data_IF_186633918999
#
_entry.id   IF_186633918999
#
_cell.length_a   1.000
_cell.length_b   1.000
_cell.length_c   1.000
_cell.angle_alpha   90.00
_cell.angle_beta   90.00
_cell.angle_gamma   90.00
#
_symmetry.space_group_name_H-M   'P 1'
#
loop_
_entity.id
_entity.type
_entity.pdbx_description
1 polymer ?
#
# COMPACT_ATOMS: atom_id res chain seq x y z
N UNK A 1 -33.25 -16.72 -9.54
CA UNK A 1 -32.40 -16.36 -10.50
C UNK A 1 -31.81 -15.05 -10.54
N UNK A 2 -32.32 -13.37 -10.12
CA UNK A 2 -31.67 -12.64 -9.91
C UNK A 2 -30.59 -12.53 -8.70
N UNK A 3 -30.90 -13.47 -7.32
CA UNK A 3 -30.18 -13.17 -6.42
C UNK A 3 -28.74 -13.83 -6.50
N UNK A 4 -28.34 -15.48 -7.45
CA UNK A 4 -27.65 -16.14 -8.29
C UNK A 4 -26.88 -15.42 -8.88
N UNK A 5 -27.38 -14.67 -9.80
CA UNK A 5 -26.50 -13.74 -10.27
C UNK A 5 -25.61 -12.40 -10.07
N UNK A 6 -26.06 -12.20 -9.03
CA UNK A 6 -25.25 -11.09 -8.02
C UNK A 6 -24.00 -11.78 -7.24
N UNK A 7 -24.46 -13.09 -6.74
CA UNK A 7 -23.51 -13.70 -6.25
C UNK A 7 -22.48 -14.94 -7.06
N UNK A 8 -22.52 -14.65 -8.01
CA UNK A 8 -21.68 -14.99 -8.75
C UNK A 8 -20.70 -14.01 -10.02
N UNK A 9 -21.23 -13.01 -9.68
CA UNK A 9 -20.79 -11.99 -10.82
C UNK A 9 -19.46 -11.86 -9.04
N UNK A 10 -20.26 -11.23 -7.89
CA UNK A 10 -19.21 -11.32 -6.83
C UNK A 10 -17.69 -12.20 -6.81
N UNK A 11 -18.29 -13.52 -6.97
CA UNK A 11 -17.50 -14.48 -6.75
C UNK A 11 -16.29 -14.45 -8.09
N UNK A 12 -16.97 -14.11 -9.37
CA UNK A 12 -16.16 -14.24 -10.34
C UNK A 12 -15.42 -13.01 -10.53
N UNK A 13 -15.59 -11.88 -9.58
CA UNK A 13 -14.51 -10.48 -9.29
C UNK A 13 -13.40 -11.20 -8.78
N UNK A 14 -13.49 -11.96 -7.23
CA UNK A 14 -12.54 -12.42 -6.84
C UNK A 14 -11.24 -13.44 -7.34
N UNK A 15 -11.59 -14.09 -8.41
CA UNK A 15 -10.93 -15.52 -8.81
C UNK A 15 -10.19 -14.73 -10.16
N UNK A 16 -10.10 -13.37 -10.35
CA UNK A 16 -8.99 -12.85 -11.76
C UNK A 16 -8.06 -12.26 -10.91
N UNK A 17 -7.15 -12.56 -10.46
CA UNK A 17 -6.18 -12.10 -9.61
C UNK A 17 -5.04 -12.25 -10.63
N UNK A 18 -4.27 -11.61 -11.52
CA UNK A 18 -3.25 -11.86 -12.22
C UNK A 18 -1.92 -12.50 -11.09
N UNK A 19 -1.57 -13.91 -11.92
CA UNK A 19 0.49 -14.44 -11.64
C UNK A 19 0.90 -12.78 -10.95
N UNK A 20 0.99 -12.23 -9.91
CA UNK A 20 1.77 -11.18 -9.88
C UNK A 20 3.50 -11.51 -9.74
N UNK A 21 4.42 -10.58 -10.01
CA UNK A 21 5.73 -10.83 -9.83
C UNK A 21 6.10 -12.13 -8.73
N UNK A 22 6.88 -13.12 -8.79
CA UNK A 22 7.41 -13.93 -7.65
C UNK A 22 7.80 -12.89 -6.57
N UNK A 23 6.98 -12.83 -6.23
CA UNK A 23 7.61 -12.08 -4.14
C UNK A 23 8.56 -13.02 -3.46
N UNK A 24 9.85 -12.76 -3.62
CA UNK A 24 10.28 -13.29 -2.73
C UNK A 24 10.48 -13.50 -1.36
N UNK A 25 9.47 -11.81 -0.86
CA UNK A 25 9.55 -11.29 1.08
C UNK A 25 7.97 -10.64 0.78
N UNK A 26 7.05 -11.55 0.38
CA UNK A 26 5.98 -10.19 0.34
C UNK A 26 5.34 -9.65 1.32
N UNK A 27 5.20 -8.22 1.45
CA UNK A 27 4.24 -7.69 2.38
C UNK A 27 4.17 -6.19 3.51
N UNK A 28 6.01 -6.05 3.30
CA UNK A 28 6.31 -5.14 4.87
C UNK A 28 6.69 -4.11 4.01
N UNK A 29 5.88 -3.54 2.94
CA UNK A 29 6.12 -2.03 2.74
C UNK A 29 5.31 -1.38 3.62
N UNK A 30 6.39 -0.08 4.35
CA UNK A 30 5.11 0.95 5.40
C UNK A 30 3.97 1.66 4.16
N UNK A 31 2.59 1.44 4.99
CA UNK A 31 1.17 2.13 4.47
C UNK A 31 1.81 3.36 4.29
N UNK A 32 2.57 4.30 4.75
CA UNK A 32 3.15 5.62 4.63
C UNK A 32 4.27 5.64 5.39
N UNK A 33 5.23 6.55 4.62
CA UNK A 33 6.38 6.73 5.45
C UNK A 33 7.20 8.35 5.38
N UNK A 34 7.92 8.91 6.26
CA UNK A 34 8.11 10.59 6.01
C UNK A 34 9.33 10.58 5.29
N UNK A 35 9.78 9.54 5.14
CA UNK A 35 10.96 9.58 4.02
C UNK A 35 10.30 9.24 2.23
N UNK A 36 10.66 10.01 1.78
CA UNK A 36 10.87 10.11 0.14
C UNK A 36 12.04 9.27 -0.38
N UNK A 37 12.09 8.11 -0.79
CA UNK A 37 13.20 7.17 -1.65
C UNK A 37 12.97 7.76 -2.59
N UNK A 38 13.71 8.22 -4.02
CA UNK A 38 13.90 7.99 -4.93
C UNK A 38 15.16 7.60 -5.86
N UNK A 39 15.11 7.15 -6.90
CA UNK A 39 16.36 7.09 -7.90
C UNK A 39 16.84 7.99 -8.49
N UNK A 40 17.61 8.37 -8.71
CA UNK A 40 18.25 9.49 -9.69
C UNK A 40 18.88 9.26 -10.96
N UNK A 41 19.75 8.31 -11.49
CA UNK A 41 20.16 7.24 -12.37
C UNK A 41 21.13 6.35 -12.12
N UNK A 42 21.88 6.23 -13.10
CA UNK A 42 22.44 5.24 -13.50
C UNK A 42 24.01 5.90 -13.61
N UNK A 43 25.14 5.55 -12.83
CA UNK A 43 26.18 6.18 -13.55
C UNK A 43 26.59 6.15 -14.54
N UNK A 44 26.15 5.03 -15.51
CA UNK A 44 26.31 5.02 -16.76
C UNK A 44 24.96 4.27 -17.18
N UNK A 45 24.53 5.29 -18.74
CA UNK A 45 23.45 4.42 -19.06
C UNK A 45 23.77 2.90 -19.85
N UNK A 46 22.95 2.43 -19.42
CA UNK A 46 22.41 0.99 -20.00
C UNK A 46 21.48 0.72 -20.42
N UNK A 47 21.19 0.60 -21.89
CA UNK A 47 19.89 -0.03 -22.66
C UNK A 47 19.51 -0.78 -22.23
N UNK A 48 17.96 -1.37 -21.77
CA UNK A 48 17.66 -2.02 -21.38
C UNK A 48 17.46 -2.51 -20.08
N UNK A 49 18.19 -1.64 -19.51
CA UNK A 49 18.35 -1.62 -17.96
C UNK A 49 17.12 -0.66 -17.03
N UNK A 50 16.63 -0.91 -16.58
CA UNK A 50 15.76 0.27 -15.45
C UNK A 50 15.57 -0.38 -14.34
N UNK A 51 15.78 1.12 -13.02
CA UNK A 51 16.06 0.75 -11.64
C UNK A 51 15.06 1.73 -11.12
N UNK A 52 14.53 1.28 -10.18
CA UNK A 52 13.31 2.29 -10.14
C UNK A 52 12.73 1.75 -8.10
N UNK A 53 12.30 2.88 -7.56
CA UNK A 53 11.73 2.90 -6.40
C UNK A 53 10.04 1.98 -6.46
N UNK A 54 9.87 1.17 -5.41
CA UNK A 54 8.59 0.34 -5.44
C UNK A 54 7.75 0.55 -3.93
N UNK A 55 6.68 0.58 -3.60
CA UNK A 55 6.46 0.23 -2.07
C UNK A 55 6.76 1.21 -1.36
N UNK A 56 6.15 2.62 -2.00
CA UNK A 56 6.69 3.78 -0.53
C UNK A 56 8.14 4.08 -0.64
N UNK A 57 9.25 3.51 -0.99
CA UNK A 57 10.44 3.52 -0.62
C UNK A 57 11.31 2.35 0.01
N UNK A 58 9.87 1.36 0.30
CA UNK A 58 10.50 0.00 0.93
C UNK A 58 11.43 -0.89 -0.02
N UNK A 59 11.38 -0.90 -1.60
CA UNK A 59 12.16 -1.96 -2.63
C UNK A 59 12.27 -1.08 -3.45
N UNK A 60 13.61 -1.69 -4.56
CA UNK A 60 14.61 -1.53 -5.72
C UNK A 60 13.41 -2.74 -6.03
N UNK A 61 13.16 -1.89 -7.09
CA UNK A 61 12.43 -3.00 -8.40
C UNK A 61 14.38 -2.69 -9.62
N UNK A 62 14.45 -3.78 -10.25
CA UNK A 62 15.39 -3.72 -11.67
C UNK A 62 14.86 -4.62 -12.57
N UNK A 63 14.42 -4.22 -13.57
CA UNK A 63 13.85 -4.90 -15.21
C UNK A 63 15.34 -4.67 -16.05
N UNK A 64 15.96 -6.23 -16.19
CA UNK A 64 16.51 -6.46 -17.38
C UNK A 64 16.35 -6.95 -18.56
N UNK A 65 15.81 -5.98 -19.50
CA UNK A 65 16.11 -6.00 -20.75
C UNK A 65 17.30 -6.43 -21.70
N UNK A 66 18.28 -6.06 -20.91
CA UNK A 66 19.24 -6.31 -22.13
C UNK A 66 20.29 -7.36 -22.48
N UNK A 67 19.96 -8.61 -22.34
CA UNK A 67 19.70 -9.84 -22.71
C UNK A 67 21.28 -10.29 -22.00
N UNK A 68 22.17 -9.65 -21.07
CA UNK A 68 22.87 -10.25 -20.26
C UNK A 68 22.55 -10.32 -18.61
N UNK A 69 23.52 -11.18 -18.34
CA UNK A 69 23.17 -11.17 -16.62
C UNK A 69 23.66 -9.95 -16.28
N UNK A 70 22.70 -9.43 -14.98
CA UNK A 70 23.28 -8.27 -14.65
C UNK A 70 23.47 -8.50 -12.48
N UNK A 71 24.17 -8.28 -12.08
CA UNK A 71 24.33 -9.00 -11.36
C UNK A 71 24.39 -7.59 -9.75
N UNK A 72 23.53 -7.80 -8.78
CA UNK A 72 23.10 -6.50 -7.56
C UNK A 72 24.21 -6.90 -6.91
N UNK A 73 25.29 -6.24 -6.46
CA UNK A 73 26.09 -6.14 -5.25
C UNK A 73 25.79 -5.85 -4.08
N UNK A 74 25.93 -7.20 -2.89
CA UNK A 74 25.74 -6.57 -1.54
C UNK A 74 26.63 -5.73 -0.88
N UNK A 75 26.56 -6.03 0.51
CA UNK A 75 27.12 -4.69 1.29
C UNK A 75 29.27 -4.90 1.17
N UNK A 76 29.76 -5.80 0.97
CA UNK A 76 30.98 -5.99 1.22
C UNK A 76 30.97 -5.83 -0.37
N UNK A 77 30.35 -6.07 -1.42
CA UNK A 77 31.18 -6.14 -2.76
C UNK A 77 30.10 -7.75 -3.35
N UNK A 78 30.10 -8.39 -2.50
CA UNK A 78 30.39 -10.03 -2.83
C UNK A 78 28.68 -9.99 -4.14
N UNK A 79 28.86 -11.10 -4.84
CA UNK A 79 27.69 -10.85 -4.95
C UNK A 79 26.22 -11.83 -4.78
N UNK A 80 25.05 -10.63 -4.78
CA UNK A 80 24.27 -10.86 -3.96
C UNK A 80 22.63 -11.42 -4.84
N UNK A 81 22.41 -10.30 -6.09
CA UNK A 81 21.32 -10.96 -7.15
C UNK A 81 22.00 -11.06 -8.43
N UNK A 82 21.41 -11.95 -9.18
CA UNK A 82 21.57 -12.15 -10.66
C UNK A 82 20.41 -11.86 -11.59
N UNK A 83 20.58 -10.83 -11.99
CA UNK A 83 19.05 -10.86 -13.47
C UNK A 83 19.58 -11.16 -14.73
N UNK A 84 19.03 -12.73 -14.79
CA UNK A 84 19.75 -12.58 -16.06
C UNK A 84 18.65 -13.35 -17.13
N UNK A 85 18.98 -13.73 -18.25
CA UNK A 85 17.34 -13.76 -19.58
C UNK A 85 16.91 -14.69 -19.22
N UNK A 86 17.30 -15.88 -18.03
CA UNK A 86 16.18 -17.11 -18.02
C UNK A 86 16.02 -16.95 -16.46
N UNK A 87 16.08 -16.12 -15.53
CA UNK A 87 15.13 -15.52 -14.88
C UNK A 87 16.38 -14.92 -13.66
N UNK A 88 16.26 -14.85 -12.17
CA UNK A 88 16.60 -14.47 -10.91
C UNK A 88 16.96 -15.07 -10.09
N UNK A 89 18.39 -15.22 -9.53
CA UNK A 89 18.79 -15.57 -8.80
C UNK A 89 19.24 -14.84 -7.42
N UNK A 90 19.12 -15.48 -6.42
CA UNK A 90 19.96 -15.49 -5.51
C UNK A 90 21.14 -15.93 -5.07
N UNK A 91 22.18 -15.71 -4.13
CA UNK A 91 23.30 -16.17 -3.54
C UNK A 91 22.97 -16.18 -1.96
N UNK A 92 22.72 -17.80 -1.86
CA UNK A 92 22.55 -18.27 -0.52
C UNK A 92 23.50 -17.81 0.58
N UNK A 93 24.92 -17.86 -0.25
CA UNK A 93 26.54 -17.39 0.70
C UNK A 93 26.05 -15.64 0.95
N UNK A 94 25.69 -15.16 0.55
CA UNK A 94 25.65 -13.83 0.46
C UNK A 94 25.02 -13.29 2.23
N UNK A 95 25.01 -12.75 3.09
CA UNK A 95 24.50 -12.03 3.73
C UNK A 95 24.12 -10.66 3.15
N UNK A 96 23.91 -10.04 2.37
CA UNK A 96 22.87 -9.17 2.07
C UNK A 96 21.54 -10.67 1.52
N UNK A 97 21.48 -11.59 1.27
CA UNK A 97 20.49 -12.49 1.13
C UNK A 97 19.65 -12.58 2.29
N UNK A 98 19.92 -12.64 3.54
CA UNK A 98 19.43 -12.39 4.67
C UNK A 98 18.80 -11.04 5.19
N UNK A 99 20.03 -10.44 5.20
CA UNK A 99 20.09 -8.79 5.58
C UNK A 99 18.64 -8.04 4.77
N UNK A 100 18.26 -8.82 3.36
CA UNK A 100 17.48 -8.04 2.90
C UNK A 100 15.69 -8.72 2.96
N UNK A 101 15.67 -9.95 3.64
CA UNK A 101 14.69 -10.74 3.96
C UNK A 101 13.40 -9.83 4.24
N UNK A 102 13.75 -8.76 5.82
CA UNK A 102 12.79 -7.99 5.83
C UNK A 102 12.98 -6.58 5.82
N UNK A 103 12.37 -5.77 6.10
CA UNK A 103 12.11 -4.55 5.85
C UNK A 103 13.65 -4.12 6.66
N UNK A 104 13.21 -4.47 8.16
CA UNK A 104 14.37 -4.08 9.19
C UNK A 104 15.68 -4.76 9.27
N UNK A 105 16.03 -6.12 8.18
CA UNK A 105 17.25 -6.45 8.33
C UNK A 105 17.38 -7.26 9.49
N UNK A 106 16.34 -7.48 10.50
CA UNK A 106 16.35 -8.35 11.61
C UNK A 106 17.05 -9.29 11.20
N UNK A 107 16.73 -9.90 9.96
CA UNK A 107 16.53 -11.62 9.72
C UNK A 107 18.26 -12.28 10.08
N UNK A 108 18.34 -13.24 11.13
CA UNK A 108 19.97 -13.97 11.37
C UNK A 108 20.73 -14.29 10.26
N UNK A 109 21.88 -13.69 10.11
CA UNK A 109 22.68 -14.40 8.69
C UNK A 109 23.38 -15.77 9.80
N UNK A 110 23.45 -16.62 8.58
CA UNK A 110 24.13 -17.56 8.94
C UNK A 110 25.57 -17.38 9.13
N UNK A 111 25.79 -18.28 9.86
CA UNK A 111 27.77 -18.20 9.96
C UNK A 111 28.33 -18.73 8.25
N UNK A 112 27.22 -19.57 7.72
CA UNK A 112 27.75 -19.82 6.51
C UNK A 112 28.30 -18.72 5.31
N UNK A 113 27.20 -18.28 5.67
CA UNK A 113 27.14 -16.75 4.49
C UNK A 113 27.89 -15.69 4.81
N UNK A 114 29.10 -16.31 4.02
CA UNK A 114 30.32 -15.52 3.87
C UNK A 114 30.11 -14.20 2.78
N UNK A 115 30.53 -13.21 2.83
CA UNK A 115 31.33 -12.23 1.53
C UNK A 115 32.05 -12.94 0.50
N UNK A 116 32.77 -13.61 0.98
CA UNK A 116 34.15 -14.53 0.27
C UNK A 116 34.16 -15.80 0.02
N UNK A 117 32.83 -16.30 0.55
CA UNK A 117 32.53 -17.75 -0.23
C UNK A 117 32.09 -17.53 -1.24
N UNK A 118 32.65 -18.52 -2.63
CA UNK A 118 32.08 -18.47 -3.53
C UNK A 118 30.59 -18.65 -3.81
N UNK A 119 29.82 -18.15 -4.96
CA UNK A 119 27.85 -17.69 -4.90
C UNK A 119 27.75 -19.27 -5.08
N UNK A 120 26.46 -19.09 -4.20
CA UNK A 120 25.35 -20.54 -4.30
C UNK A 120 24.13 -20.02 -4.78
N UNK A 121 24.01 -20.13 -6.16
CA UNK A 121 22.83 -19.18 -7.07
C UNK A 121 21.61 -20.55 -6.39
N UNK A 122 20.42 -20.07 -5.98
CA UNK A 122 19.16 -20.32 -6.21
C UNK A 122 18.13 -19.85 -6.89
N UNK A 123 17.89 -19.93 -7.74
CA UNK A 123 16.64 -19.75 -8.31
C UNK A 123 15.40 -18.88 -7.71
N UNK A 124 15.37 -17.66 -7.51
CA UNK A 124 13.37 -17.25 -6.84
C UNK A 124 12.86 -17.25 -7.80
N UNK A 125 13.19 -16.98 -9.41
CA UNK A 125 11.92 -16.57 -10.45
C UNK A 125 12.11 -16.71 -11.81
N UNK A 126 11.70 -16.73 -12.45
CA UNK A 126 11.70 -17.16 -14.40
C UNK A 126 11.78 -15.93 -14.90
N UNK A 127 11.20 -14.94 -14.31
CA UNK A 127 11.72 -13.64 -15.03
C UNK A 127 12.92 -13.12 -14.68
N UNK A 128 12.44 -11.97 -15.35
CA UNK A 128 13.84 -10.84 -15.88
C UNK A 128 14.02 -9.62 -14.62
N UNK A 129 12.97 -9.90 -13.98
CA UNK A 129 12.30 -8.81 -12.59
C UNK A 129 12.94 -8.80 -11.48
N UNK A 130 13.84 -8.05 -10.68
CA UNK A 130 14.26 -8.48 -9.00
C UNK A 130 13.52 -7.51 -8.41
N UNK A 131 12.90 -7.64 -7.48
CA UNK A 131 12.57 -6.45 -6.47
C UNK A 131 13.34 -6.98 -4.76
N UNK A 132 13.91 -6.13 -4.38
CA UNK A 132 14.83 -6.22 -2.88
C UNK A 132 14.47 -5.53 -1.96
N UNK A 133 14.36 -5.64 -0.66
CA UNK A 133 14.90 -4.51 0.26
C UNK A 133 16.02 -4.48 0.14
N UNK A 134 16.73 -2.88 0.52
CA UNK A 134 17.71 -2.83 0.36
C UNK A 134 18.42 -1.77 1.83
N UNK A 135 19.21 -1.70 2.72
CA UNK A 135 19.41 -1.16 3.80
C UNK A 135 19.75 0.57 3.28
N UNK A 136 20.80 0.39 2.40
CA UNK A 136 21.35 1.63 1.71
C UNK A 136 20.48 2.52 1.65
N UNK A 137 18.77 2.30 0.96
CA UNK A 137 18.22 3.14 0.39
C UNK A 137 17.00 3.59 1.47
N UNK A 138 17.66 3.50 2.87
CA UNK A 138 16.88 3.93 4.22
C UNK A 138 17.68 4.88 5.28
N UNK A 139 16.84 5.73 5.71
CA UNK A 139 17.44 6.26 7.10
C UNK A 139 16.92 5.30 8.13
N UNK A 140 17.96 4.71 8.67
CA UNK A 140 17.96 3.66 9.99
C UNK A 140 17.64 3.90 11.48
N UNK A 141 17.77 5.26 11.46
CA UNK A 141 18.10 6.03 12.94
C UNK A 141 16.71 6.11 13.46
N UNK A 142 16.27 5.55 14.97
CA UNK A 142 14.97 5.74 15.27
C UNK A 142 14.46 7.23 15.50
N UNK A 143 15.48 8.34 15.87
CA UNK A 143 15.35 9.56 15.67
C UNK A 143 15.28 10.34 13.99
N UNK A 144 14.68 11.64 14.39
CA UNK A 144 14.56 12.11 13.19
C UNK A 144 15.34 12.71 12.82
N UNK A 145 15.89 13.14 11.19
CA UNK A 145 17.37 13.77 10.80
C UNK A 145 17.63 14.76 11.67
N UNK A 146 18.41 15.28 12.07
CA UNK A 146 19.48 16.26 13.04
C UNK A 146 18.59 17.66 12.24
N UNK A 147 18.46 17.49 10.85
CA UNK A 147 18.35 18.51 9.66
C UNK A 147 16.63 19.23 10.37
N UNK A 148 15.57 18.00 10.19
CA UNK A 148 14.60 17.66 10.33
C UNK A 148 13.86 18.12 12.00
N UNK A 149 15.01 17.74 12.70
CA UNK A 149 14.84 18.14 14.32
C UNK A 149 14.95 19.83 14.07
N UNK A 150 15.96 20.16 13.42
CA UNK A 150 15.73 21.68 13.80
C UNK A 150 15.20 22.48 13.00
N UNK A 151 14.46 22.02 11.61
CA UNK A 151 13.36 22.56 10.95
C UNK A 151 12.59 21.58 10.47
N UNK A 152 11.09 21.20 11.50
CA UNK A 152 10.57 20.39 11.32
C UNK A 152 9.47 20.82 9.73
N UNK A 153 9.08 21.93 9.55
CA UNK A 153 8.66 22.65 8.31
C UNK A 153 8.91 22.78 7.07
N UNK A 154 10.06 21.79 6.93
CA UNK A 154 10.87 22.00 5.53
C UNK A 154 11.15 20.40 4.88
N UNK A 155 11.34 20.23 3.83
CA UNK A 155 11.64 19.08 3.83
C UNK A 155 13.55 18.87 3.26
N UNK A 156 13.81 18.48 3.59
CA UNK A 156 15.44 17.58 3.72
C UNK A 156 16.03 16.79 3.13
N UNK A 157 16.92 16.48 2.51
CA UNK A 157 17.55 15.42 1.69
C UNK A 157 18.23 14.52 3.05
N UNK A 158 18.39 13.83 3.21
CA UNK A 158 18.80 13.32 4.70
C UNK A 158 20.26 12.07 4.33
N UNK A 159 19.98 11.82 3.18
CA UNK A 159 21.29 10.80 2.64
C UNK A 159 21.14 10.63 0.85
N UNK A 160 22.22 10.50 0.57
CA UNK A 160 22.73 10.04 -0.88
C UNK A 160 23.33 8.71 -0.97
N UNK A 161 22.56 7.89 -1.50
CA UNK A 161 23.08 6.27 -1.50
C UNK A 161 23.53 5.93 -2.85
N UNK A 162 23.97 4.59 -2.79
CA UNK A 162 24.44 3.88 -3.57
C UNK A 162 24.50 2.36 -3.56
N UNK A 163 23.58 1.71 -4.93
CA UNK A 163 24.17 0.07 -5.19
C UNK A 163 24.75 -0.17 -6.36
N UNK A 164 25.61 -0.74 -5.87
CA UNK A 164 26.31 -1.05 -7.44
C UNK A 164 26.05 -2.17 -8.06
N UNK A 165 25.61 -2.57 -9.21
CA UNK A 165 26.15 -3.11 -10.26
C UNK A 165 27.12 -3.61 -10.71
N UNK A 166 26.71 -5.33 -11.36
CA UNK A 166 28.28 -5.35 -12.21
C UNK A 166 27.54 -5.88 -13.36
N UNK A 167 27.83 -6.18 -14.68
CA UNK A 167 27.93 -6.43 -15.82
C UNK A 167 29.22 -7.12 -16.60
N UNK A 168 29.00 -8.37 -16.59
CA UNK A 168 30.32 -9.17 -16.34
C UNK A 168 31.93 -8.59 -15.59
N UNK A 169 32.57 -7.40 -16.44
CA UNK A 169 33.73 -6.74 -15.78
C UNK A 169 33.33 -5.39 -15.57
N UNK A 170 32.27 -5.26 -15.79
CA UNK A 170 31.96 -3.30 -15.66
C UNK A 170 31.18 -3.42 -14.24
N UNK A 171 31.57 -2.26 -13.89
CA UNK A 171 30.60 -1.70 -12.66
C UNK A 171 29.81 -1.06 -13.18
N UNK A 172 28.64 -0.64 -12.43
CA UNK A 172 27.73 0.53 -12.20
C UNK A 172 27.28 0.77 -11.70
N UNK A 173 27.12 1.70 -11.06
CA UNK A 173 26.13 2.65 -9.79
C UNK A 173 24.36 2.84 -10.06
N UNK A 174 23.90 2.15 -9.35
CA UNK A 174 21.89 2.70 -8.92
C UNK A 174 22.76 4.00 -8.30
N UNK A 175 22.07 5.15 -8.47
CA UNK A 175 22.07 6.47 -7.70
C UNK A 175 21.12 7.01 -6.94
N UNK A 176 20.88 7.38 -5.97
CA UNK A 176 20.01 8.06 -5.55
C UNK A 176 19.76 8.80 -4.14
N UNK A 177 18.73 9.21 -3.63
CA UNK A 177 18.58 9.84 -2.29
C UNK A 177 17.46 9.52 -1.49
N UNK A 178 17.73 10.09 -0.59
CA UNK A 178 16.68 10.02 0.58
C UNK A 178 16.11 11.13 1.18
N UNK A 179 15.03 11.85 0.93
CA UNK A 179 14.64 12.88 1.56
C UNK A 179 13.44 13.26 2.49
N UNK A 180 14.03 13.28 3.96
CA UNK A 180 12.67 13.59 5.04
C UNK A 180 11.40 14.58 4.45
N UNK A 181 10.52 14.52 4.02
CA UNK A 181 9.16 15.21 4.46
C UNK A 181 8.00 15.82 5.41
N UNK A 182 8.32 16.71 5.54
CA UNK A 182 7.13 17.21 6.75
C UNK A 182 5.54 16.25 7.02
N UNK A 183 5.17 15.85 7.76
CA UNK A 183 3.99 15.31 7.91
C UNK A 183 2.95 16.32 7.71
N UNK A 184 1.66 16.15 6.86
CA UNK A 184 0.77 16.71 6.85
C UNK A 184 0.02 17.14 8.53
N UNK A 185 -1.06 18.50 8.22
CA UNK A 185 -1.47 18.42 9.69
C UNK A 185 -2.53 17.41 9.73
N UNK A 186 -2.56 16.13 10.65
CA UNK A 186 -3.27 14.91 10.34
C UNK A 186 -4.46 15.43 11.41
N UNK A 187 -4.95 16.18 12.25
CA UNK A 187 -5.60 16.59 12.98
C UNK A 187 -6.67 17.35 11.98
N UNK A 188 -6.42 18.32 10.89
CA UNK A 188 -7.21 18.55 10.02
C UNK A 188 -8.75 17.83 9.18
N UNK A 189 -7.55 16.62 8.68
CA UNK A 189 -8.31 14.98 8.11
C UNK A 189 -8.82 14.67 9.09
N UNK A 190 -8.80 14.45 10.40
CA UNK A 190 -9.62 14.30 11.43
C UNK A 190 -10.85 15.30 11.67
N UNK A 191 -10.88 16.26 11.69
CA UNK A 191 -11.83 16.94 12.42
C UNK A 191 -13.06 17.25 10.74
N UNK A 192 -12.41 16.64 9.64
CA UNK A 192 -12.95 16.83 8.83
C UNK A 192 -13.67 15.72 8.52
N UNK A 193 -13.13 14.91 9.07
CA UNK A 193 -13.80 13.25 9.13
C UNK A 193 -14.90 13.66 10.10
N UNK A 194 -15.00 13.67 11.08
CA UNK A 194 -15.92 13.96 11.93
C UNK A 194 -17.06 15.18 12.22
N UNK A 195 -16.37 16.42 11.03
CA UNK A 195 -17.08 17.30 10.40
C UNK A 195 -18.58 16.56 9.68
N UNK A 196 -18.03 16.12 8.68
CA UNK A 196 -18.27 14.90 7.65
C UNK A 196 -19.88 13.83 8.50
N UNK A 197 -19.33 13.28 8.77
CA UNK A 197 -19.95 12.34 10.02
C UNK A 197 -21.10 12.92 10.48
N UNK A 198 -20.82 13.77 11.19
CA UNK A 198 -21.95 14.43 12.00
C UNK A 198 -23.10 15.06 11.08
N UNK A 199 -22.40 16.08 10.25
CA UNK A 199 -23.25 16.35 9.05
C UNK A 199 -24.24 15.39 8.29
N UNK A 200 -23.63 14.43 7.98
CA UNK A 200 -24.49 13.72 7.28
C UNK A 200 -25.51 12.76 8.05
N UNK A 201 -24.57 12.46 9.56
CA UNK A 201 -25.58 12.11 10.24
C UNK A 201 -26.88 12.84 10.83
N UNK A 202 -26.80 14.51 10.81
CA UNK A 202 -28.16 14.97 11.00
C UNK A 202 -28.69 14.95 9.96
N UNK A 203 -28.64 14.85 8.58
CA UNK A 203 -29.12 14.64 7.71
C UNK A 203 -29.61 13.27 7.40
N UNK A 204 -29.22 12.57 7.91
CA UNK A 204 -29.66 10.64 7.50
C UNK A 204 -31.17 10.92 8.59
N UNK A 205 -30.72 11.91 9.93
CA UNK A 205 -32.11 11.67 10.97
C UNK A 205 -33.01 12.05 10.26
N UNK A 206 -32.93 13.25 9.43
CA UNK A 206 -34.06 14.03 8.78
C UNK A 206 -34.88 13.24 7.86
N UNK A 207 -33.69 12.62 6.71
CA UNK A 207 -33.71 12.38 5.24
C UNK A 207 -33.10 11.21 5.20
N UNK A 208 -33.39 9.92 5.92
CA UNK A 208 -32.31 8.67 5.39
C UNK A 208 -32.47 8.17 4.05
N UNK A 209 -33.08 8.49 2.90
CA UNK A 209 -33.16 8.31 1.42
C UNK A 209 -31.99 9.10 1.31
N UNK A 210 -31.30 9.93 1.67
CA UNK A 210 -30.11 10.75 1.11
C UNK A 210 -28.45 10.15 1.65
N UNK A 211 -29.05 9.04 2.07
CA UNK A 211 -27.69 8.16 2.52
C UNK A 211 -27.62 7.09 1.90
N UNK A 212 -28.54 7.44 0.54
CA UNK A 212 -28.52 6.16 -0.78
C UNK A 212 -27.29 6.75 -1.50
N UNK A 213 -27.35 8.21 -2.01
CA UNK A 213 -26.42 8.29 -2.81
C UNK A 213 -24.79 8.47 -2.17
N UNK A 214 -24.92 8.81 -1.18
CA UNK A 214 -23.91 8.90 -0.34
C UNK A 214 -23.03 7.85 0.11
N UNK A 215 -23.77 6.73 0.02
CA UNK A 215 -23.03 5.20 0.36
C UNK A 215 -22.62 4.81 -0.97
N UNK A 216 -23.54 4.90 -2.13
CA UNK A 216 -22.60 4.82 -3.15
C UNK A 216 -21.35 5.66 -3.33
N UNK A 217 -21.42 7.34 -3.03
CA UNK A 217 -20.06 7.74 -3.53
C UNK A 217 -19.46 7.24 -3.00
N UNK A 218 -19.21 6.90 -1.38
CA UNK A 218 -18.46 6.77 -0.84
C UNK A 218 -17.95 5.38 -0.80
N UNK A 219 -18.68 4.58 -0.87
CA UNK A 219 -18.15 3.09 -1.79
C UNK A 219 -17.43 2.88 -3.14
N UNK A 220 -17.99 4.20 -4.25
CA UNK A 220 -17.20 4.05 -5.15
C UNK A 220 -15.65 4.29 -4.99
N UNK A 221 -15.38 5.45 -3.83
CA UNK A 221 -14.57 6.17 -3.74
C UNK A 221 -13.55 4.96 -3.33
N UNK A 222 -14.04 3.94 -2.19
CA UNK A 222 -12.98 3.74 -1.56
C UNK A 222 -12.56 2.41 -1.94
N UNK A 223 -13.35 1.79 -3.09
CA UNK A 223 -13.35 1.05 -3.70
C UNK A 223 -12.14 1.16 -4.77
N UNK A 224 -11.99 2.36 -5.48
CA UNK A 224 -11.20 2.99 -6.92
C UNK A 224 -9.79 2.86 -5.58
N UNK A 225 -10.30 3.82 -4.38
CA UNK A 225 -8.66 3.62 -3.51
C UNK A 225 -8.13 2.58 -3.43
N UNK A 226 -8.67 1.19 -2.66
CA UNK A 226 -8.37 0.31 -1.88
C UNK A 226 -7.70 -0.67 -3.42
N UNK A 227 -8.55 -0.29 -4.55
CA UNK A 227 -8.13 -1.40 -5.97
C UNK A 227 -6.55 -0.52 -6.31
N UNK A 228 -6.32 0.49 -6.16
CA UNK A 228 -5.86 1.24 -6.87
C UNK A 228 -4.27 0.78 -5.74
N UNK A 229 -4.27 1.06 -4.41
CA UNK A 229 -3.58 0.42 -3.34
C UNK A 229 -2.88 -1.02 -3.31
N UNK A 230 -3.73 -1.78 -3.60
CA UNK A 230 -3.44 -3.05 -4.39
C UNK A 230 -2.48 -3.45 -5.58
N UNK A 231 -3.12 -2.78 -6.63
CA UNK A 231 -2.24 -2.56 -7.51
C UNK A 231 -0.66 -2.38 -7.50
N UNK A 232 -0.79 -1.48 -6.76
CA UNK A 232 0.47 -1.19 -6.51
C UNK A 232 1.45 -1.51 -4.94
N UNK A 233 0.56 -2.56 -5.05
CA UNK A 233 1.17 -4.04 -3.83
C UNK A 233 1.26 -3.71 -2.49
N UNK A 234 0.11 -2.64 -1.95
CA UNK A 234 -0.18 -2.59 -0.86
C UNK A 234 -0.91 -3.56 -0.03
N UNK A 235 -0.90 -4.20 0.77
CA UNK A 235 -1.06 -5.96 1.38
C UNK A 235 -2.76 -5.36 2.14
N UNK A 236 -3.13 -6.26 2.45
CA UNK A 236 -4.41 -6.21 3.57
C UNK A 236 -5.51 -5.41 2.95
N UNK A 237 -5.58 -4.88 1.70
CA UNK A 237 -6.84 -4.19 0.83
C UNK A 237 -8.05 -5.28 0.76
N UNK A 238 -7.85 -6.18 0.51
CA UNK A 238 -9.43 -7.19 0.72
C UNK A 238 -10.59 -7.06 1.19
N UNK A 239 -10.42 -6.44 2.64
CA UNK A 239 -11.44 -6.22 3.69
C UNK A 239 -12.09 -4.96 2.75
N UNK A 240 -11.36 -3.99 2.60
CA UNK A 240 -11.78 -2.40 1.88
C UNK A 240 -12.75 -2.96 1.01
N UNK A 241 -12.20 -3.68 0.26
CA UNK A 241 -12.68 -3.89 -1.18
C UNK A 241 -13.96 -4.49 -0.49
N UNK A 242 -14.24 -5.29 0.05
CA UNK A 242 -15.50 -5.84 0.49
C UNK A 242 -16.47 -4.63 1.12
N UNK A 243 -16.25 -4.01 2.39
CA UNK A 243 -16.68 -2.92 2.38
C UNK A 243 -17.51 -1.85 1.50
N UNK A 244 -16.34 -1.37 0.70
CA UNK A 244 -16.83 -0.77 -0.59
C UNK A 244 -17.56 -1.27 -1.48
N UNK A 245 -17.85 -2.51 -2.16
CA UNK A 245 -19.06 -3.17 -2.14
C UNK A 245 -20.76 -3.44 -1.56
N UNK A 246 -19.96 -3.64 -0.75
CA UNK A 246 -21.02 -4.01 0.44
C UNK A 246 -21.46 -1.87 0.83
N UNK A 247 -21.42 -1.43 0.61
CA UNK A 247 -21.76 0.19 0.99
C UNK A 247 -22.03 0.59 -0.44
N UNK A 248 -21.80 0.00 -1.68
CA UNK A 248 -22.23 0.18 -2.72
C UNK A 248 -24.00 -0.69 -2.67
N UNK A 249 -24.09 -1.37 -2.78
CA UNK A 249 -25.30 -2.20 -2.42
C UNK A 249 -26.15 -1.30 -1.00
N UNK A 250 -25.87 -1.14 -0.40
CA UNK A 250 -26.43 -0.42 1.11
C UNK A 250 -26.69 0.64 0.46
N UNK A 251 -26.44 1.51 -0.69
CA UNK A 251 -26.46 2.51 -1.31
C UNK A 251 -27.66 2.62 -2.36
N UNK A 252 -27.87 1.60 -2.95
CA UNK A 252 -28.91 1.38 -4.14
C UNK A 252 -30.22 0.39 -3.07
N UNK A 253 -29.59 0.17 -2.22
CA UNK A 253 -31.04 -0.15 -1.19
C UNK A 253 -31.63 0.63 -0.51
N UNK A 254 -30.82 1.47 0.21
CA UNK A 254 -31.33 2.88 1.03
C UNK A 254 -32.14 3.83 -0.07
N UNK A 255 -32.09 3.89 -1.70
CA UNK A 255 -32.66 4.63 -2.56
C UNK A 255 -33.85 3.63 -2.51
N UNK A 256 -34.05 2.77 -2.85
CA UNK A 256 -35.58 1.61 -2.97
C UNK A 256 -35.94 1.84 -1.40
N UNK A 257 -35.96 2.05 -1.01
CA UNK A 257 -36.14 2.02 0.95
C UNK A 257 -35.98 1.25 1.66
N UNK A 258 -35.14 0.19 1.32
CA UNK A 258 -35.11 -0.70 1.65
C UNK A 258 -33.91 -1.12 2.78
N UNK A 259 -34.60 -2.18 4.24
CA UNK A 259 -33.83 -2.48 5.18
C UNK A 259 -32.49 -1.72 5.90
N UNK A 260 -32.52 -0.91 6.59
CA UNK A 260 -31.60 -0.12 7.47
C UNK A 260 -30.35 -0.72 7.59
N UNK A 261 -30.18 -2.39 8.27
CA UNK A 261 -29.38 -3.41 8.43
C UNK A 261 -28.43 -3.25 7.61
N UNK A 262 -28.45 -3.43 6.32
CA UNK A 262 -27.21 -3.30 5.36
C UNK A 262 -26.63 -2.10 5.68
N UNK A 263 -27.18 -0.91 5.38
CA UNK A 263 -26.69 0.46 5.32
C UNK A 263 -25.45 0.55 6.94
N UNK A 264 -26.14 -0.38 8.06
CA UNK A 264 -25.54 -0.20 9.36
C UNK A 264 -24.08 -0.68 9.65
N UNK A 265 -24.34 -2.13 8.91
CA UNK A 265 -23.09 -3.38 8.87
C UNK A 265 -22.24 -2.40 7.38
N UNK A 266 -21.97 -2.16 5.93
CA UNK A 266 -22.12 -1.31 5.57
C UNK A 266 -20.92 -0.38 5.69
N UNK A 267 -21.64 0.84 6.68
CA UNK A 267 -21.00 1.93 7.37
C UNK A 267 -20.03 1.33 8.76
N UNK A 268 -20.14 0.53 8.91
CA UNK A 268 -19.75 0.47 9.97
C UNK A 268 -17.92 -0.72 9.71
N UNK A 269 -18.51 -1.19 8.62
CA UNK A 269 -17.54 -1.92 7.83
C UNK A 269 -16.61 -0.90 6.87
N UNK A 270 -17.19 0.02 6.18
CA UNK A 270 -16.10 1.13 5.48
C UNK A 270 -15.40 2.19 6.47
N UNK A 271 -16.35 2.33 7.76
CA UNK A 271 -15.51 3.18 8.69
C UNK A 271 -13.91 2.64 9.48
N UNK A 272 -13.93 1.04 9.36
CA UNK A 272 -13.08 0.08 10.04
C UNK A 272 -11.68 -0.12 8.89
N UNK A 273 -12.87 -0.80 7.94
CA UNK A 273 -11.59 -1.34 6.85
C UNK A 273 -11.27 -0.29 5.99
N UNK A 274 -12.34 0.96 5.20
CA UNK A 274 -11.85 1.72 4.17
C UNK A 274 -11.47 2.98 4.98
N UNK A 275 -11.18 2.97 6.02
CA UNK A 275 -10.61 4.39 6.51
C UNK A 275 -9.61 4.36 7.76
N UNK A 276 -10.04 3.52 9.13
CA UNK A 276 -9.35 3.82 10.04
C UNK A 276 -8.11 2.70 9.52
N UNK A 277 -8.21 1.29 8.83
CA UNK A 277 -6.85 0.14 8.64
C UNK A 277 -5.85 0.96 7.75
N UNK A 278 -6.49 2.28 6.79
CA UNK A 278 -5.35 3.37 6.26
C UNK A 278 -5.19 4.33 6.90
N UNK A 279 -5.59 4.67 8.57
CA UNK A 279 -5.88 6.40 8.81
C UNK A 279 -4.44 7.06 9.38
N UNK A 280 -3.17 5.61 8.82
CA UNK A 280 -1.71 6.21 9.05
C UNK A 280 -1.11 7.24 7.68
N UNK A 281 -2.18 6.95 6.83
CA UNK A 281 -2.03 8.11 5.56
C UNK A 281 -2.20 9.61 5.75
N UNK A 282 -2.75 10.01 6.94
CA UNK A 282 -3.39 10.86 7.39
C UNK A 282 -2.28 12.36 8.28
N UNK A 283 -1.67 11.21 9.07
CA UNK A 283 -0.69 11.39 9.07
C UNK A 283 1.10 11.30 8.46
N UNK A 284 1.54 10.80 7.74
CA UNK A 284 2.56 10.29 7.14
C UNK A 284 2.59 11.25 5.86
N UNK A 285 3.70 11.97 5.10
CA UNK A 285 4.19 12.82 4.46
C UNK A 285 3.96 12.18 2.77
N UNK A 286 4.71 10.72 2.68
CA UNK A 286 4.84 10.27 1.53
C UNK A 286 3.36 8.83 1.93
N UNK A 287 3.04 8.72 0.70
CA UNK A 287 1.49 7.86 0.37
C UNK A 287 1.94 6.57 -0.86
N UNK A 288 2.20 5.48 -0.54
CA UNK A 288 1.79 4.68 -2.20
C UNK A 288 0.74 5.14 -3.08
N UNK A 289 0.36 6.11 -3.61
CA UNK A 289 -0.51 6.60 -4.38
C UNK A 289 -0.52 7.26 -5.43
N UNK A 290 -0.87 6.80 -7.26
CA UNK A 290 0.07 7.60 -7.71
C UNK A 290 -0.72 8.95 -8.54
N UNK A 291 -0.92 9.44 -7.38
CA UNK A 291 -1.48 11.27 -7.79
C UNK A 291 -0.89 12.01 -6.50
N UNK A 292 -2.11 13.25 -6.74
CA UNK A 292 -1.15 14.10 -5.10
C UNK A 292 -1.74 13.22 -3.98
N UNK A 293 -0.94 13.54 -2.60
CA UNK A 293 -1.50 12.51 -2.04
C UNK A 293 -2.43 12.85 -0.70
N UNK A 294 -3.25 14.14 -1.19
CA UNK A 294 -4.43 14.24 -0.75
C UNK A 294 -5.47 13.52 -1.25
N UNK A 295 -5.67 13.10 -2.21
CA UNK A 295 -6.39 12.19 -3.30
C UNK A 295 -6.67 10.90 -2.02
N UNK A 296 -5.48 10.33 -1.65
CA UNK A 296 -5.91 9.22 -0.66
C UNK A 296 -6.60 9.45 0.36
N UNK A 297 -6.09 10.80 1.58
CA UNK A 297 -6.17 11.25 2.25
C UNK A 297 -7.95 11.70 2.64
N UNK A 298 -8.12 11.91 1.21
CA UNK A 298 -9.60 12.37 0.69
C UNK A 298 -10.44 11.31 0.94
N UNK A 299 -9.92 10.44 0.50
CA UNK A 299 -10.58 9.00 0.32
C UNK A 299 -11.00 8.04 1.65
N UNK A 300 -9.81 8.34 2.37
CA UNK A 300 -9.66 7.63 3.69
C UNK A 300 -10.76 8.30 4.90
N UNK A 301 -11.09 10.04 4.93
CA UNK A 301 -11.46 10.94 5.79
C UNK A 301 -13.40 10.36 4.95
N UNK A 302 -13.44 10.11 3.87
CA UNK A 302 -14.83 9.99 3.29
C UNK A 302 -14.87 8.73 3.71
N UNK A 303 -14.52 7.73 3.43
CA UNK A 303 -14.41 6.04 4.74
C UNK A 303 -15.09 6.39 5.58
N UNK A 304 -14.08 7.35 6.67
CA UNK A 304 -14.41 7.56 7.97
C UNK A 304 -15.97 8.21 8.21
N UNK A 305 -16.00 9.21 7.42
CA UNK A 305 -16.97 10.20 8.21
C UNK A 305 -18.07 9.67 7.48
N UNK A 306 -18.22 9.38 6.17
CA UNK A 306 -19.77 8.65 5.47
C UNK A 306 -19.97 7.50 6.04
N UNK A 307 -19.09 6.25 6.36
CA UNK A 307 -19.38 5.10 7.15
C UNK A 307 -19.58 5.35 8.76
N UNK A 308 -19.30 6.62 9.40
CA UNK A 308 -19.82 6.27 11.16
C UNK A 308 -21.29 6.62 10.56
N UNK A 309 -21.66 7.70 9.31
CA UNK A 309 -22.66 8.77 9.04
C UNK A 309 -24.26 7.23 8.86
N UNK A 310 -23.59 6.19 8.19
CA UNK A 310 -24.24 5.28 7.27
C UNK A 310 -25.03 4.52 8.83
N UNK A 311 -23.79 4.02 8.88
CA UNK A 311 -23.69 3.30 10.64
C UNK A 311 -24.61 3.69 11.68
N UNK A 312 -24.38 5.19 11.54
CA UNK A 312 -25.23 5.83 12.99
C UNK A 312 -26.79 5.57 12.30
N UNK A 313 -27.47 5.96 10.91
CA UNK A 313 -28.07 6.40 10.40
C UNK A 313 -29.39 4.76 10.56
N UNK A 314 -28.43 3.82 9.97
CA UNK A 314 -28.91 2.69 10.34
C UNK A 314 -29.68 1.83 11.53
N UNK A 315 -28.57 1.91 12.49
CA UNK A 315 -29.08 1.94 13.80
C UNK A 315 -30.37 2.47 14.29
N UNK A 316 -30.43 3.80 13.87
CA UNK A 316 -31.21 4.44 14.21
C UNK A 316 -32.77 4.44 13.81
N UNK A 317 -32.58 3.89 12.25
CA UNK A 317 -33.56 3.21 11.62
C UNK A 317 -34.18 2.17 12.05
N UNK A 318 -33.11 1.00 12.22
CA UNK A 318 -33.40 -0.30 13.11
C UNK A 318 -33.85 -0.13 14.74
N UNK A 319 -33.95 1.41 15.38
CA UNK A 319 -34.74 1.09 16.53
C UNK A 319 -35.90 1.85 15.98
N UNK A 320 -35.76 2.52 15.56
CA UNK A 320 -37.39 2.83 14.97
C UNK A 320 -38.17 1.87 14.26
N UNK A 321 -37.88 1.02 14.03
CA UNK A 321 -38.73 0.26 13.44
C UNK A 321 -39.78 -0.58 14.81
N UNK A 322 -41.22 -0.71 14.62
CA UNK A 322 -42.14 -1.35 15.26
C UNK A 322 -41.65 -2.91 15.36
N UNK A 323 -41.48 -3.18 17.11
CA UNK A 323 -41.09 -4.61 17.11
C UNK A 323 -42.83 -5.30 16.22
N UNK A 324 -42.86 -5.92 15.31
CA UNK A 324 -44.21 -6.65 14.83
C UNK A 324 -44.41 -7.37 16.12
N UNK A 325 -45.99 -7.11 16.68
CA UNK A 325 -46.26 -7.79 17.81
C UNK A 325 -46.77 -9.29 16.95
N UNK A 326 -46.27 -10.36 17.32
CA UNK A 326 -46.61 -11.63 17.40
C UNK A 326 -48.32 -11.89 17.78
N UNK A 327 -49.24 -11.37 16.98
CA UNK A 327 -50.38 -12.22 16.67
C UNK A 327 -50.74 -13.79 17.12
N UNK A 328 -51.23 -13.89 17.71
CA UNK A 328 -51.10 -15.56 18.42
C UNK A 328 -52.23 -15.77 17.00
#
# INVERSE_FOLDING_TARGET
>A
MRRTTLFLAVLAGALLVPAGPASAHGGEGPDATAYRTEVTGLSSAQPGLTVRVVEAGARLELVNGTGRTIEVLGYQGEPYLEVRPDGTYENVNSPATYTNQTLDGDTPVPAGASPTAAPQWRRVSTGTTARWHDQRIRWLDDGLPPQAQADPSRSHQVLEWVVPLRDGVRTLDVRGTVTWEPPPPAWLWWVGALALGAGLTALGRRRARLLGPVALAAGTITLGYAVTRMSLGAGGQSPAIVAAVLAVAAGVLTLRGRTPFLLALAGALLTVFGGLADAGVLAQAVVPFPGPSWLARAAVLVAIGAGVAMAATGVLRLRAAPLSSVHD
#
